data_IF_405734761079
#
_entry.id   IF_405734761079
#
_cell.length_a   1.000
_cell.length_b   1.000
_cell.length_c   1.000
_cell.angle_alpha   90.00
_cell.angle_beta   90.00
_cell.angle_gamma   90.00
#
_symmetry.space_group_name_H-M   'P 1'
#
loop_
_entity.id
_entity.type
_entity.pdbx_description
1 polymer ?
#
# COMPACT_ATOMS: atom_id res chain seq x y z
N UNK A 1 -3.54 9.76 7.23
CA UNK A 1 -2.46 9.61 7.26
C UNK A 1 -2.31 9.53 8.59
N UNK A 2 -2.54 9.54 9.95
CA UNK A 2 -1.81 8.60 10.88
C UNK A 2 -2.28 6.95 10.66
N UNK A 3 -2.92 6.50 9.63
CA UNK A 3 -3.47 4.88 9.34
C UNK A 3 -2.34 4.73 9.29
N UNK A 4 -1.18 4.68 8.30
CA UNK A 4 -0.58 4.69 7.10
C UNK A 4 1.46 4.83 7.99
N UNK A 5 1.74 5.29 9.29
CA UNK A 5 2.78 5.37 9.77
C UNK A 5 2.93 4.71 11.02
N UNK A 6 3.94 3.41 11.06
CA UNK A 6 4.29 2.87 11.80
C UNK A 6 5.04 3.65 13.43
N UNK A 7 4.28 3.13 14.24
CA UNK A 7 4.47 3.89 15.87
C UNK A 7 5.62 3.48 16.37
N UNK A 8 6.44 3.18 15.71
CA UNK A 8 8.07 2.64 15.86
C UNK A 8 8.40 3.75 17.04
N UNK A 9 10.00 3.19 17.56
CA UNK A 9 10.75 4.20 18.28
C UNK A 9 11.00 5.75 17.57
N UNK A 10 11.37 5.71 16.60
CA UNK A 10 11.19 6.57 16.14
C UNK A 10 10.00 7.98 15.99
N UNK A 11 9.38 7.42 15.44
CA UNK A 11 8.14 8.53 15.59
C UNK A 11 7.42 8.66 16.87
N UNK A 12 7.52 7.43 17.87
CA UNK A 12 7.37 7.67 19.48
C UNK A 12 7.60 9.01 19.81
N UNK A 13 9.30 8.86 19.54
CA UNK A 13 10.55 10.22 20.04
C UNK A 13 9.82 11.45 19.79
N UNK A 14 9.07 11.59 18.21
CA UNK A 14 8.85 13.00 17.75
C UNK A 14 8.09 12.77 16.58
N UNK A 15 6.40 12.22 17.36
CA UNK A 15 5.47 12.23 16.47
C UNK A 15 4.52 13.51 15.62
N UNK A 16 4.95 14.51 16.45
CA UNK A 16 4.82 15.86 16.23
C UNK A 16 5.49 16.12 14.74
N UNK A 17 6.84 16.31 15.32
CA UNK A 17 8.17 16.83 13.71
C UNK A 17 7.67 15.86 12.80
N UNK A 18 7.48 14.35 12.73
CA UNK A 18 7.34 14.01 11.77
C UNK A 18 6.24 14.08 10.96
N UNK A 19 5.10 15.12 12.05
CA UNK A 19 3.66 14.66 11.21
C UNK A 19 3.74 16.30 9.91
N UNK A 20 4.64 16.81 10.98
CA UNK A 20 5.08 18.65 10.12
C UNK A 20 6.05 18.37 9.05
N UNK A 21 7.45 17.69 9.14
CA UNK A 21 7.77 17.74 8.13
C UNK A 21 7.38 16.64 6.75
N UNK A 22 6.34 15.33 7.48
CA UNK A 22 5.29 14.66 6.53
C UNK A 22 4.43 15.83 5.49
N UNK A 23 4.07 16.78 6.21
CA UNK A 23 2.61 17.92 5.97
C UNK A 23 3.26 18.87 5.16
N UNK A 24 5.32 19.38 5.03
CA UNK A 24 5.67 20.24 4.60
C UNK A 24 5.99 19.22 2.98
N UNK A 25 6.75 18.20 3.01
CA UNK A 25 7.01 17.45 2.03
C UNK A 25 6.05 17.08 1.33
N UNK A 26 4.22 16.80 1.52
CA UNK A 26 3.17 16.71 0.95
C UNK A 26 2.41 17.82 0.37
N UNK A 27 2.90 18.75 0.65
CA UNK A 27 2.66 20.35 0.39
C UNK A 27 3.21 20.50 -1.12
N UNK A 28 4.60 20.49 -0.86
CA UNK A 28 5.71 20.42 -1.95
C UNK A 28 5.52 19.73 -2.98
N UNK A 29 5.13 18.18 -2.96
CA UNK A 29 4.53 17.34 -3.77
C UNK A 29 3.20 17.73 -4.83
N UNK A 30 2.38 18.40 -3.64
CA UNK A 30 1.19 18.86 -4.18
C UNK A 30 1.17 20.09 -5.62
N UNK A 31 2.16 20.94 -5.01
CA UNK A 31 2.26 21.90 -6.21
C UNK A 31 3.34 21.57 -7.22
N UNK A 32 4.04 20.97 -6.77
CA UNK A 32 4.49 20.11 -8.15
C UNK A 32 4.03 19.51 -9.12
N UNK A 33 2.78 18.68 -8.58
CA UNK A 33 2.37 18.28 -9.53
C UNK A 33 0.95 18.60 -10.19
N UNK A 34 0.85 20.03 -9.40
CA UNK A 34 -0.30 20.78 -10.15
C UNK A 34 0.40 21.96 -11.21
N UNK A 35 1.93 22.03 -11.61
CA UNK A 35 2.63 22.86 -12.26
C UNK A 35 3.22 21.97 -13.43
N UNK A 36 3.06 20.36 -13.47
CA UNK A 36 4.00 20.21 -14.91
C UNK A 36 2.79 20.26 -16.17
N UNK A 37 3.16 21.26 -16.89
CA UNK A 37 2.62 20.98 -18.31
C UNK A 37 3.15 20.00 -18.76
N UNK A 38 2.85 18.97 -19.55
CA UNK A 38 3.57 18.25 -20.26
C UNK A 38 4.25 18.70 -21.69
N UNK A 39 4.89 18.84 -22.09
CA UNK A 39 5.86 19.50 -23.27
C UNK A 39 5.81 18.14 -24.33
N UNK A 40 5.13 16.90 -24.41
CA UNK A 40 5.10 16.15 -25.57
C UNK A 40 3.32 16.50 -26.42
N UNK A 41 2.58 17.55 -25.69
CA UNK A 41 1.14 17.78 -26.08
C UNK A 41 0.71 18.69 -26.28
N UNK A 42 0.66 18.87 -27.84
CA UNK A 42 0.16 20.48 -28.12
C UNK A 42 -1.24 20.58 -27.49
N UNK A 43 -1.61 19.99 -27.06
CA UNK A 43 -3.32 20.58 -26.23
C UNK A 43 -2.60 20.84 -24.95
N UNK A 44 -2.83 22.24 -24.65
CA UNK A 44 -3.15 22.63 -23.67
C UNK A 44 -4.27 22.11 -22.15
N UNK A 45 -2.91 21.27 -21.72
CA UNK A 45 -3.96 20.56 -21.05
C UNK A 45 -3.73 20.94 -19.09
N UNK A 46 -4.45 21.92 -19.53
CA UNK A 46 -5.02 22.23 -17.99
C UNK A 46 -4.51 21.59 -16.43
N UNK A 47 -4.10 22.64 -15.95
CA UNK A 47 -3.57 21.70 -14.49
C UNK A 47 -3.75 20.49 -13.86
N UNK A 48 -3.47 19.46 -14.14
CA UNK A 48 -3.95 18.02 -13.73
C UNK A 48 -4.88 18.40 -12.64
N UNK A 49 -6.46 18.13 -12.93
CA UNK A 49 -7.51 18.12 -11.45
C UNK A 49 -6.86 16.86 -10.72
N UNK A 50 -6.71 17.25 -9.17
CA UNK A 50 -6.08 16.11 -8.33
C UNK A 50 -7.23 14.88 -8.94
N UNK A 51 -8.92 15.01 -9.34
CA UNK A 51 -8.94 13.10 -9.37
C UNK A 51 -8.54 12.90 -10.55
N UNK A 52 -8.11 13.42 -11.59
CA UNK A 52 -7.63 12.72 -12.59
C UNK A 52 -6.11 12.14 -12.31
N UNK A 53 -5.28 12.42 -11.62
CA UNK A 53 -4.32 12.72 -11.18
C UNK A 53 -4.10 11.13 -9.73
N UNK A 54 -5.02 11.51 -9.44
CA UNK A 54 -6.02 9.90 -8.22
C UNK A 54 -6.10 8.89 -8.71
N UNK A 55 -6.95 9.20 -10.05
CA UNK A 55 -7.15 7.89 -11.00
C UNK A 55 -6.08 7.19 -11.68
N UNK A 56 -5.02 8.01 -12.33
CA UNK A 56 -3.99 7.40 -12.54
C UNK A 56 -3.22 6.78 -11.78
N UNK A 57 -3.16 7.73 -10.76
CA UNK A 57 -2.04 6.79 -9.33
C UNK A 57 -3.06 5.67 -8.99
N UNK A 58 -4.38 5.60 -9.05
CA UNK A 58 -4.71 4.27 -8.47
C UNK A 58 -4.83 2.78 -9.67
N UNK A 59 -4.22 3.55 -10.54
CA UNK A 59 -4.31 2.20 -12.11
C UNK A 59 -2.75 1.64 -11.54
N UNK A 60 -1.40 2.22 -11.38
CA UNK A 60 -0.34 1.88 -10.57
C UNK A 60 -0.01 1.63 -9.47
N UNK A 61 -0.98 2.40 -8.60
CA UNK A 61 -0.46 1.47 -7.21
C UNK A 61 -1.01 0.99 -6.89
N UNK A 62 -1.16 -0.47 -6.36
CA UNK A 62 -1.67 -1.88 -5.79
C UNK A 62 -2.72 -1.09 -4.66
N UNK A 63 -3.64 -1.66 -4.57
CA UNK A 63 -4.12 -1.42 -3.26
C UNK A 63 -4.01 -2.51 -2.49
N UNK A 64 -4.30 -3.54 -2.78
CA UNK A 64 -3.33 -4.57 -2.27
C UNK A 64 -2.25 -5.71 -2.69
N UNK A 65 -1.01 -5.93 -1.75
CA UNK A 65 0.02 -6.81 -2.53
C UNK A 65 0.21 -8.13 -1.03
N UNK A 66 0.86 -9.02 -2.21
CA UNK A 66 0.68 -10.56 -1.34
C UNK A 66 2.37 -10.02 -0.67
N UNK A 67 1.98 -10.33 1.07
CA UNK A 67 3.45 -10.15 2.00
C UNK A 67 2.95 -11.73 2.36
N UNK A 68 4.35 -11.81 2.68
CA UNK A 68 4.55 -13.25 3.29
C UNK A 68 4.11 -13.52 4.43
N UNK A 69 3.57 -12.38 5.88
CA UNK A 69 2.57 -12.92 7.10
C UNK A 69 1.08 -13.44 6.19
N UNK A 70 0.89 -12.90 5.20
CA UNK A 70 -0.22 -13.43 4.85
C UNK A 70 -0.46 -15.04 4.02
N UNK A 71 0.82 -14.88 3.71
CA UNK A 71 0.80 -16.49 2.99
C UNK A 71 1.70 -17.72 3.61
N UNK A 72 2.36 -17.33 4.61
CA UNK A 72 2.51 -18.21 5.92
C UNK A 72 1.51 -18.38 6.09
N UNK A 73 0.08 -18.37 7.01
CA UNK A 73 -1.07 -18.96 7.36
C UNK A 73 -1.90 -20.27 5.95
N UNK A 74 -1.67 -19.39 5.13
CA UNK A 74 -2.34 -20.03 3.33
C UNK A 74 -1.99 -21.39 3.04
N UNK A 75 -0.50 -21.26 3.31
CA UNK A 75 0.09 -22.39 2.58
C UNK A 75 0.33 -23.73 3.76
N UNK A 76 0.34 -23.23 5.16
CA UNK A 76 0.06 -24.23 6.48
C UNK A 76 -1.37 -24.93 6.79
N UNK A 77 -2.08 -23.79 6.42
CA UNK A 77 -3.45 -24.32 6.45
C UNK A 77 -3.57 -25.40 5.13
N UNK A 78 -3.23 -25.05 3.65
CA UNK A 78 -3.21 -26.14 2.46
C UNK A 78 -2.49 -27.39 2.69
N UNK A 79 -1.37 -27.39 3.49
CA UNK A 79 -0.43 -29.05 4.05
C UNK A 79 -1.53 -29.58 4.29
N UNK A 80 -2.31 -28.95 5.30
CA UNK A 80 -3.59 -30.20 6.15
C UNK A 80 -4.86 -30.70 5.16
N UNK A 81 -4.74 -30.14 3.68
CA UNK A 81 -5.90 -30.27 2.69
C UNK A 81 -6.78 -29.13 2.96
N UNK A 82 -6.78 -27.96 4.04
CA UNK A 82 -7.32 -26.92 4.02
C UNK A 82 -7.10 -25.17 3.15
N UNK A 83 -7.72 -25.48 1.76
CA UNK A 83 -7.46 -24.54 0.96
C UNK A 83 -8.50 -23.38 0.60
N UNK A 84 -9.02 -22.87 2.21
CA UNK A 84 -9.59 -22.01 1.91
C UNK A 84 -9.04 -20.57 1.99
N UNK A 85 -8.02 -20.53 2.98
CA UNK A 85 -7.52 -18.98 3.17
C UNK A 85 -6.59 -18.70 1.61
N UNK A 86 -5.96 -19.65 1.07
CA UNK A 86 -5.18 -19.71 -0.64
C UNK A 86 -6.50 -19.28 -1.42
N UNK A 87 -7.75 -19.73 -1.49
CA UNK A 87 -8.46 -19.50 -2.31
C UNK A 87 -8.77 -17.78 -1.93
N UNK A 88 -8.91 -17.53 -1.06
CA UNK A 88 -9.41 -16.20 -0.35
C UNK A 88 -8.41 -15.25 -0.75
N UNK A 89 -7.04 -14.93 -0.71
CA UNK A 89 -6.05 -14.34 -0.94
C UNK A 89 -5.89 -14.37 -2.33
N UNK A 90 -6.16 -15.84 -3.42
CA UNK A 90 -6.57 -15.73 -4.49
C UNK A 90 -7.35 -14.52 -5.05
N UNK A 91 -8.61 -14.79 -4.67
CA UNK A 91 -9.46 -13.61 -4.83
C UNK A 91 -9.35 -12.07 -4.80
N UNK A 92 -8.23 -11.86 -3.66
CA UNK A 92 -8.03 -10.50 -3.64
C UNK A 92 -6.97 -10.31 -4.57
N UNK A 93 -6.18 -10.99 -4.86
CA UNK A 93 -4.45 -11.17 -5.97
C UNK A 93 -5.07 -10.97 -7.23
N UNK A 94 -6.69 -11.15 -7.83
CA UNK A 94 -6.91 -11.14 -9.31
C UNK A 94 -7.36 -9.75 -9.11
N UNK A 95 -7.26 -8.93 -8.45
CA UNK A 95 -7.64 -7.61 -8.78
C UNK A 95 -7.35 -6.56 -7.45
N UNK A 96 -6.15 -6.69 -7.68
CA UNK A 96 -5.13 -5.61 -6.22
C UNK A 96 -5.23 -4.38 -6.69
N UNK A 97 -5.67 -4.23 -7.83
CA UNK A 97 -6.21 -2.53 -7.59
C UNK A 97 -7.15 -2.47 -7.58
N UNK A 98 -8.61 -2.76 -7.62
CA UNK A 98 -9.60 -2.81 -7.26
C UNK A 98 -9.91 -2.50 -5.94
N UNK A 99 -11.10 -1.59 -5.74
CA UNK A 99 -11.57 -1.38 -4.45
C UNK A 99 -12.27 -2.89 -3.96
N UNK A 100 -12.51 -3.60 -3.30
CA UNK A 100 -13.04 -4.55 -2.50
C UNK A 100 -13.87 -4.55 -1.32
N UNK A 101 -14.38 -5.57 -0.99
CA UNK A 101 -15.43 -5.35 0.65
C UNK A 101 -14.87 -4.79 1.49
N UNK A 102 -15.50 -4.21 2.59
CA UNK A 102 -15.06 -3.51 3.66
C UNK A 102 -14.31 -4.51 4.59
N UNK A 103 -14.87 -5.75 4.43
CA UNK A 103 -13.88 -6.78 5.48
C UNK A 103 -13.27 -7.24 4.68
N UNK A 104 -12.61 -7.36 3.38
CA UNK A 104 -11.02 -7.91 2.93
C UNK A 104 -10.54 -6.33 2.85
N UNK A 105 -11.10 -5.06 2.96
CA UNK A 105 -9.79 -4.05 3.64
C UNK A 105 -9.38 -4.24 4.82
N UNK A 106 -10.37 -4.46 5.71
CA UNK A 106 -10.16 -4.86 6.70
C UNK A 106 -8.96 -6.16 7.32
N UNK A 107 -9.08 -6.82 6.35
CA UNK A 107 -8.71 -8.38 6.34
C UNK A 107 -6.69 -7.76 6.20
N UNK A 108 -6.77 -7.19 4.79
CA UNK A 108 -5.78 -7.47 3.94
C UNK A 108 -4.92 -5.90 3.61
N UNK A 109 -5.81 -4.94 3.60
CA UNK A 109 -5.11 -3.02 3.47
C UNK A 109 -4.57 -3.03 5.19
N UNK A 110 -3.99 -3.51 5.35
CA UNK A 110 -3.03 -3.10 6.63
C UNK A 110 -2.18 -3.28 7.03
N UNK A 111 -0.87 -2.10 8.17
CA UNK A 111 0.29 -2.33 7.94
C UNK A 111 0.49 -3.62 8.61
N UNK A 112 1.78 -4.50 8.38
CA UNK A 112 2.16 -5.36 8.79
C UNK A 112 2.35 -5.48 10.34
N UNK A 113 2.25 -6.40 11.24
CA UNK A 113 2.37 -5.96 12.43
C UNK A 113 3.89 -6.16 13.20
N UNK A 114 3.89 -5.14 14.04
CA UNK A 114 5.53 -4.62 14.51
C UNK A 114 6.30 -5.90 14.82
N UNK A 115 5.57 -7.36 15.28
CA UNK A 115 5.86 -8.33 15.80
C UNK A 115 6.44 -9.47 14.82
N UNK A 116 5.79 -9.22 13.19
CA UNK A 116 6.18 -9.96 12.08
C UNK A 116 7.63 -9.05 11.59
N UNK A 117 8.21 -8.08 12.35
CA UNK A 117 9.18 -7.48 11.86
C UNK A 117 10.66 -8.52 12.22
N UNK A 118 11.46 -8.73 11.42
CA UNK A 118 12.69 -9.13 12.27
C UNK A 118 12.30 -11.22 12.30
N UNK A 119 11.04 -11.58 12.12
CA UNK A 119 11.07 -12.82 11.63
C UNK A 119 11.46 -13.63 10.80
N UNK A 120 12.27 -14.27 10.71
CA UNK A 120 12.51 -15.54 9.20
C UNK A 120 11.49 -15.99 8.90
N UNK A 121 11.70 -16.05 7.57
CA UNK A 121 10.30 -16.45 6.36
C UNK A 121 9.27 -15.85 6.48
N UNK A 122 9.10 -14.45 7.43
CA UNK A 122 7.80 -13.93 8.15
C UNK A 122 7.87 -12.67 7.30
N UNK A 123 9.29 -12.26 7.59
CA UNK A 123 9.55 -10.64 7.58
C UNK A 123 9.94 -10.25 5.56
N UNK A 124 10.26 -10.43 4.95
CA UNK A 124 10.34 -10.41 4.03
C UNK A 124 9.47 -11.36 2.63
N UNK A 125 9.12 -11.39 1.49
CA UNK A 125 8.46 -11.79 1.05
C UNK A 125 10.15 -11.81 -0.56
N UNK A 126 10.50 -13.18 -0.42
CA UNK A 126 11.44 -13.43 -1.09
C UNK A 126 11.28 -14.34 -2.29
N UNK A 127 11.52 -13.69 -3.52
CA UNK A 127 11.24 -14.65 -4.54
C UNK A 127 12.45 -14.72 -5.17
N UNK A 128 13.73 -15.67 -4.54
CA UNK A 128 14.58 -16.24 -4.77
C UNK A 128 14.13 -17.02 -5.74
N UNK A 129 14.47 -17.01 -7.00
CA UNK A 129 14.84 -18.09 -8.87
C UNK A 129 15.74 -18.68 -7.83
#
# INVERSE_FOLDING_TARGET
>A
LKKSFYKNATYNADPEGIDKRWSAWLTTWKSLNASTTDPSTTEVNSARSPVELSRQMKLVNPKYNLREWFVVPAYQQASIGNYSLVRELQEVMTQPYAEQSIDMEKKYYRLKPLEFFETGGLSHYSCSS
#
